data_IF_776102555298
#
_entry.id   IF_776102555298
#
_cell.length_a   1.000
_cell.length_b   1.000
_cell.length_c   1.000
_cell.angle_alpha   90.00
_cell.angle_beta   90.00
_cell.angle_gamma   90.00
#
_symmetry.space_group_name_H-M   'P 1'
#
loop_
_entity.id
_entity.type
_entity.pdbx_description
1 polymer ?
#
# COMPACT_ATOMS: atom_id res chain seq x y z
N UNK A 1 -11.55 -73.65 39.00
CA UNK A 1 -11.27 -72.82 39.64
C UNK A 1 -9.86 -71.87 40.05
N UNK A 2 -10.75 -70.79 40.34
CA UNK A 2 -11.49 -69.75 39.82
C UNK A 2 -11.51 -69.23 38.37
N UNK A 3 -12.57 -68.83 37.06
CA UNK A 3 -13.07 -67.80 37.82
C UNK A 3 -12.35 -66.54 37.57
N UNK A 4 -12.69 -65.95 36.35
CA UNK A 4 -12.43 -64.17 36.77
C UNK A 4 -13.10 -63.60 36.02
N UNK A 5 -13.62 -62.23 36.56
CA UNK A 5 -14.69 -61.20 36.87
C UNK A 5 -14.63 -60.60 35.69
N UNK A 6 -15.96 -59.98 34.72
CA UNK A 6 -15.94 -59.14 33.88
C UNK A 6 -15.89 -57.95 34.26
N UNK A 7 -15.60 -56.91 33.41
CA UNK A 7 -16.19 -55.72 34.18
C UNK A 7 -17.25 -54.77 33.75
N UNK A 8 -18.32 -54.92 34.35
CA UNK A 8 -19.74 -53.80 33.71
C UNK A 8 -19.40 -52.67 33.53
N UNK A 9 -20.38 -51.94 32.64
CA UNK A 9 -20.00 -51.04 32.31
C UNK A 9 -20.52 -49.46 33.49
N UNK A 10 -19.82 -48.41 32.90
CA UNK A 10 -20.80 -47.00 33.94
C UNK A 10 -21.34 -46.56 32.94
N UNK A 11 -22.56 -45.79 33.14
CA UNK A 11 -23.33 -45.14 32.57
C UNK A 11 -22.89 -43.17 32.87
N UNK A 12 -22.93 -42.63 31.79
CA UNK A 12 -22.38 -41.17 31.45
C UNK A 12 -23.49 -40.38 32.19
N UNK A 13 -23.34 -39.90 33.35
CA UNK A 13 -24.18 -38.38 34.07
C UNK A 13 -24.81 -37.48 33.33
N UNK A 14 -25.98 -37.22 33.17
CA UNK A 14 -26.67 -36.39 32.33
C UNK A 14 -26.11 -34.88 33.18
N UNK A 15 -25.88 -33.59 32.43
CA UNK A 15 -26.25 -32.03 33.19
C UNK A 15 -27.52 -32.07 33.21
N UNK A 16 -27.36 -30.90 34.79
CA UNK A 16 -28.92 -30.23 35.13
C UNK A 16 -29.05 -29.03 34.28
N UNK A 17 -30.01 -28.90 34.03
CA UNK A 17 -30.46 -27.69 33.29
C UNK A 17 -30.32 -26.12 33.52
N UNK A 18 -30.12 -24.68 32.96
CA UNK A 18 -30.30 -23.93 32.94
C UNK A 18 -31.61 -22.90 33.78
N UNK A 19 -31.44 -22.09 34.73
CA UNK A 19 -32.72 -21.55 35.32
C UNK A 19 -33.26 -20.03 34.05
N UNK A 20 -34.69 -20.07 34.29
CA UNK A 20 -35.25 -19.42 33.45
C UNK A 20 -35.43 -17.85 33.41
N UNK A 21 -35.53 -17.10 32.45
CA UNK A 21 -35.76 -15.86 32.64
C UNK A 21 -36.97 -15.20 33.35
N UNK A 22 -37.04 -13.56 33.67
CA UNK A 22 -37.72 -12.52 33.63
C UNK A 22 -38.04 -12.01 32.34
N UNK A 23 -39.84 -11.81 32.17
CA UNK A 23 -40.53 -10.97 31.45
C UNK A 23 -40.62 -9.76 31.28
N UNK A 24 -41.06 -8.49 30.78
CA UNK A 24 -41.47 -7.57 30.60
C UNK A 24 -41.82 -6.99 29.55
N UNK A 25 -43.06 -6.50 28.89
CA UNK A 25 -43.09 -5.29 27.57
C UNK A 25 -43.61 -4.55 28.29
N UNK A 26 -44.31 -3.09 27.17
CA UNK A 26 -43.97 -2.60 27.06
C UNK A 26 -44.34 -0.71 27.50
N UNK A 27 -43.92 0.09 26.62
CA UNK A 27 -45.12 0.95 25.86
C UNK A 27 -45.00 1.73 24.88
N UNK A 28 -46.38 2.16 24.25
CA UNK A 28 -46.34 2.13 22.79
C UNK A 28 -46.14 4.25 22.82
N UNK A 29 -46.05 4.56 21.38
CA UNK A 29 -46.96 5.48 20.94
C UNK A 29 -46.21 6.19 20.39
N UNK A 30 -46.53 6.73 18.88
CA UNK A 30 -46.47 7.91 18.08
C UNK A 30 -45.73 8.85 17.57
N UNK A 31 -45.34 9.46 17.25
CA UNK A 31 -45.92 9.26 15.41
C UNK A 31 -45.05 9.65 14.21
N UNK A 32 -45.39 9.44 12.81
CA UNK A 32 -45.55 9.57 12.24
C UNK A 32 -44.11 10.71 10.96
N UNK A 33 -43.38 10.58 9.47
CA UNK A 33 -44.11 10.25 8.69
C UNK A 33 -42.96 9.67 7.70
N UNK A 34 -43.54 8.54 6.48
CA UNK A 34 -42.83 8.17 5.58
C UNK A 34 -43.02 8.52 4.34
N UNK A 35 -42.50 8.54 3.50
CA UNK A 35 -42.13 9.16 1.56
C UNK A 35 -40.61 9.62 1.72
N UNK A 36 -39.99 9.14 0.73
CA UNK A 36 -39.90 8.85 -0.87
C UNK A 36 -40.29 9.76 -1.99
N UNK A 37 -39.29 9.49 -2.64
CA UNK A 37 -39.07 10.10 -4.06
C UNK A 37 -37.56 9.71 -4.36
N UNK A 38 -36.90 9.10 -5.46
CA UNK A 38 -36.94 8.94 -6.90
C UNK A 38 -36.47 10.39 -7.20
N UNK A 39 -35.25 9.57 -8.66
CA UNK A 39 -35.28 10.14 -9.39
C UNK A 39 -35.98 10.80 -10.60
N UNK A 40 -35.41 11.48 -11.84
CA UNK A 40 -34.41 12.07 -12.53
C UNK A 40 -34.24 13.58 -12.59
N UNK A 41 -33.99 14.14 -13.64
CA UNK A 41 -33.49 13.46 -14.82
C UNK A 41 -32.04 14.52 -15.19
N UNK A 42 -31.26 14.33 -16.55
CA UNK A 42 -30.70 15.03 -17.12
C UNK A 42 -31.33 15.40 -18.39
N UNK A 43 -30.58 17.19 -19.08
CA UNK A 43 -31.34 17.18 -19.97
C UNK A 43 -30.33 18.57 -20.82
N UNK A 44 -29.76 18.94 -22.04
CA UNK A 44 -29.26 19.39 -22.59
C UNK A 44 -28.82 21.07 -22.34
N UNK A 45 -27.66 21.04 -23.14
CA UNK A 45 -27.31 22.71 -23.46
C UNK A 45 -28.29 22.91 -24.72
N UNK A 46 -27.96 23.92 -25.77
CA UNK A 46 -26.45 24.45 -25.80
C UNK A 46 -25.92 25.89 -26.17
N UNK A 47 -24.92 26.64 -26.80
CA UNK A 47 -24.39 27.73 -26.87
C UNK A 47 -24.78 29.12 -26.82
N UNK A 48 -23.62 29.37 -26.73
CA UNK A 48 -23.11 30.82 -28.37
C UNK A 48 -22.79 31.89 -26.99
N UNK A 49 -22.35 32.83 -27.87
CA UNK A 49 -21.69 34.16 -26.99
C UNK A 49 -21.85 35.53 -27.57
N UNK A 50 -21.74 37.06 -26.86
CA UNK A 50 -20.58 37.46 -28.32
C UNK A 50 -19.26 37.71 -27.59
N UNK A 51 -18.60 38.41 -28.24
CA UNK A 51 -17.41 38.97 -27.76
C UNK A 51 -17.18 40.63 -28.40
N UNK A 52 -16.01 41.06 -28.24
CA UNK A 52 -15.59 41.94 -28.78
C UNK A 52 -15.23 43.44 -27.76
N UNK A 53 -13.99 44.58 -27.26
CA UNK A 53 -13.10 45.30 -27.57
C UNK A 53 -13.78 46.02 -27.46
N UNK A 54 -12.76 47.61 -26.90
CA UNK A 54 -11.59 47.59 -26.47
C UNK A 54 -10.86 48.69 -26.00
N UNK A 55 -9.41 48.55 -25.55
CA UNK A 55 -8.61 50.23 -25.55
C UNK A 55 -8.63 50.83 -23.99
N UNK A 56 -7.23 50.83 -23.69
CA UNK A 56 -6.06 52.05 -23.73
C UNK A 56 -6.27 52.75 -22.47
N UNK A 57 -5.05 53.09 -21.91
CA UNK A 57 -4.25 53.60 -20.41
C UNK A 57 -4.29 54.95 -20.80
N UNK A 58 -3.27 55.91 -19.98
CA UNK A 58 -3.34 56.53 -18.48
C UNK A 58 -3.43 57.90 -18.74
N UNK A 59 -2.95 58.28 -17.62
CA UNK A 59 -2.03 58.04 -16.08
C UNK A 59 -2.12 59.35 -14.82
N UNK A 60 -1.47 59.43 -13.71
CA UNK A 60 -0.95 60.76 -13.28
C UNK A 60 -2.72 61.36 -12.54
N UNK A 61 -2.17 62.23 -11.33
CA UNK A 61 -1.23 62.80 -10.39
C UNK A 61 -1.57 63.46 -9.17
N UNK A 62 -0.91 63.67 -7.79
CA UNK A 62 -1.82 64.21 -7.06
C UNK A 62 -2.19 65.79 -6.83
N UNK A 63 -3.20 65.87 -5.79
CA UNK A 63 -3.38 66.84 -4.64
C UNK A 63 -4.06 68.53 -5.83
N UNK A 64 -4.88 69.13 -5.68
CA UNK A 64 -4.60 70.20 -4.66
C UNK A 64 -5.13 70.66 -3.15
N UNK A 65 -4.89 71.44 -2.18
CA UNK A 65 -5.34 72.34 -1.26
C UNK A 65 -5.75 74.01 -2.14
N UNK A 66 -6.43 74.56 -0.94
CA UNK A 66 -6.50 75.95 -1.12
C UNK A 66 -7.70 76.56 -1.66
N UNK A 67 -8.53 77.26 -1.04
CA UNK A 67 -8.66 78.61 0.01
C UNK A 67 -10.13 79.10 0.16
N UNK A 68 -10.61 79.72 0.83
CA UNK A 68 -9.91 80.90 1.61
C UNK A 68 -10.94 81.99 2.86
N UNK A 69 -11.06 83.09 3.24
CA UNK A 69 -11.82 83.56 3.59
C UNK A 69 -11.48 83.49 5.36
N UNK A 70 -11.50 84.54 6.53
CA UNK A 70 -11.74 86.15 6.52
C UNK A 70 -11.94 86.90 7.63
N UNK A 71 -10.98 87.40 8.28
CA UNK A 71 -11.85 89.33 8.83
C UNK A 71 -11.94 88.81 10.23
N UNK A 72 -10.98 89.06 11.28
CA UNK A 72 -10.34 89.73 12.65
C UNK A 72 -11.99 90.24 13.25
N UNK A 73 -11.79 89.53 14.40
CA UNK A 73 -12.78 90.26 15.70
C UNK A 73 -12.14 90.31 17.02
N UNK A 74 -11.48 90.91 17.60
CA UNK A 74 -11.13 90.40 19.12
C UNK A 74 -11.73 91.80 19.69
N UNK A 75 -12.12 92.15 21.28
CA UNK A 75 -12.08 90.90 22.22
C UNK A 75 -12.61 90.49 23.71
N UNK A 76 -12.48 89.77 23.86
CA UNK A 76 -12.39 89.43 25.68
C UNK A 76 -12.73 88.39 26.76
N UNK A 77 -11.42 88.24 27.65
CA UNK A 77 -11.80 87.14 28.66
C UNK A 77 -12.30 86.26 28.90
N UNK A 78 -11.91 85.46 29.86
CA UNK A 78 -11.34 83.64 29.71
C UNK A 78 -12.44 83.29 30.33
N UNK A 79 -12.86 81.97 29.28
CA UNK A 79 -13.49 80.85 29.75
C UNK A 79 -12.84 79.41 29.47
N UNK A 80 -13.10 78.71 30.61
CA UNK A 80 -12.08 77.39 30.62
C UNK A 80 -12.42 76.62 29.86
N UNK A 81 -11.55 75.77 29.09
CA UNK A 81 -12.02 74.62 28.17
C UNK A 81 -12.02 73.26 29.19
N UNK A 82 -13.14 72.80 29.09
CA UNK A 82 -13.72 71.53 30.01
C UNK A 82 -12.59 70.76 30.04
N UNK A 83 -12.33 69.49 31.14
CA UNK A 83 -10.24 69.18 30.84
C UNK A 83 -10.99 68.09 29.66
N UNK A 84 -10.55 67.68 28.57
CA UNK A 84 -10.58 66.90 27.51
C UNK A 84 -9.86 65.57 28.57
N UNK A 85 -10.78 64.00 29.03
CA UNK A 85 -10.48 63.77 29.99
C UNK A 85 -9.90 62.29 28.49
N UNK A 86 -8.35 62.14 29.24
CA UNK A 86 -7.09 61.58 28.23
C UNK A 86 -7.77 60.13 28.94
N UNK A 87 -8.28 59.23 27.65
CA UNK A 87 -8.34 58.02 27.77
C UNK A 87 -7.11 57.21 27.66
N UNK A 88 -6.06 57.85 27.60
CA UNK A 88 -4.77 56.72 28.07
C UNK A 88 -4.47 56.39 29.17
N UNK A 89 -4.01 55.20 29.67
CA UNK A 89 -3.59 54.99 31.23
C UNK A 89 -2.41 55.14 31.65
N UNK A 90 -2.40 55.66 32.89
CA UNK A 90 -1.11 56.64 33.60
C UNK A 90 0.47 55.20 32.92
N UNK A 91 1.20 56.06 32.90
CA UNK A 91 2.43 55.23 33.06
C UNK A 91 3.01 54.42 33.80
N UNK A 92 2.29 54.32 35.00
CA UNK A 92 3.09 53.33 36.13
C UNK A 92 1.25 52.19 35.59
N UNK A 93 0.87 52.47 34.82
CA UNK A 93 -0.48 50.87 34.99
C UNK A 93 0.36 49.65 34.64
N UNK A 94 -0.22 48.76 35.45
CA UNK A 94 0.15 47.47 35.10
C UNK A 94 -0.92 46.38 34.90
N UNK A 95 -0.76 45.98 33.57
CA UNK A 95 -2.42 45.28 33.05
C UNK A 95 -1.91 43.86 33.37
N UNK A 96 -3.50 43.66 34.71
CA UNK A 96 -3.40 42.44 35.17
C UNK A 96 -3.84 41.11 34.75
N UNK A 97 -3.71 41.54 33.16
CA UNK A 97 -4.56 40.70 32.13
C UNK A 97 -3.25 40.31 31.50
N UNK A 98 -2.63 39.23 30.76
CA UNK A 98 -1.63 38.97 29.90
C UNK A 98 -2.31 39.06 28.06
N UNK A 99 -1.37 39.97 27.59
CA UNK A 99 -1.19 39.78 26.00
C UNK A 99 -2.10 38.98 25.32
N UNK A 100 -1.73 37.28 25.74
CA UNK A 100 -2.26 36.56 25.20
C UNK A 100 -3.78 35.77 25.95
N UNK A 101 -4.21 36.75 26.74
CA UNK A 101 -5.39 36.31 27.12
C UNK A 101 -6.56 37.90 26.58
N UNK A 102 -5.49 38.80 26.39
CA UNK A 102 -6.44 39.67 25.67
C UNK A 102 -6.57 39.91 24.31
N UNK A 103 -5.80 39.51 23.41
CA UNK A 103 -5.26 39.23 22.30
C UNK A 103 -5.39 37.78 21.49
N UNK A 104 -5.82 36.96 22.37
CA UNK A 104 -6.11 35.49 21.53
C UNK A 104 -6.63 35.37 21.17
N UNK A 105 -7.85 35.54 20.57
CA UNK A 105 -8.32 35.76 19.01
C UNK A 105 -7.53 36.10 17.78
N UNK A 106 -6.76 37.43 18.09
CA UNK A 106 -5.94 38.20 17.07
C UNK A 106 -4.70 37.67 16.85
N UNK A 107 -4.26 36.98 18.14
CA UNK A 107 -2.95 36.07 17.59
C UNK A 107 -2.97 34.46 16.62
N UNK A 108 -4.36 34.19 16.64
CA UNK A 108 -5.12 33.24 15.82
C UNK A 108 -4.70 33.59 14.41
N UNK A 109 -4.90 34.65 14.23
CA UNK A 109 -5.21 35.39 12.97
C UNK A 109 -3.48 36.06 12.25
N UNK A 110 -2.51 36.15 13.04
CA UNK A 110 -1.18 36.09 13.59
C UNK A 110 -0.88 35.51 11.94
N UNK A 111 -0.21 36.26 10.91
CA UNK A 111 0.32 34.98 9.51
C UNK A 111 1.38 34.44 9.84
N UNK A 112 1.47 33.28 10.20
CA UNK A 112 2.73 32.33 10.36
C UNK A 112 3.62 32.92 9.04
N UNK A 113 5.00 32.96 9.40
CA UNK A 113 6.12 33.08 8.25
C UNK A 113 6.23 31.58 7.77
N UNK A 114 5.06 30.85 7.42
CA UNK A 114 5.37 28.87 6.72
C UNK A 114 4.87 29.46 4.95
N UNK A 115 4.24 30.34 4.54
CA UNK A 115 3.63 30.35 3.40
C UNK A 115 4.69 30.31 2.21
N UNK A 116 5.98 30.16 2.06
CA UNK A 116 7.08 29.62 1.42
C UNK A 116 7.42 28.38 1.61
N UNK A 117 7.61 28.09 2.38
CA UNK A 117 8.57 26.45 2.59
C UNK A 117 8.00 25.20 2.07
N UNK A 118 7.12 25.08 1.34
CA UNK A 118 6.31 24.00 0.61
C UNK A 118 7.04 24.34 -0.93
N UNK A 119 8.10 25.25 -1.47
CA UNK A 119 8.89 26.08 -2.31
C UNK A 119 10.17 25.07 -2.33
N UNK A 120 10.18 24.84 -1.28
CA UNK A 120 12.08 24.81 -0.34
C UNK A 120 12.14 23.41 -0.82
N UNK A 121 13.35 22.59 -1.45
CA UNK A 121 13.45 21.39 -1.44
C UNK A 121 15.30 21.35 -0.43
N UNK A 122 15.09 20.07 0.22
CA UNK A 122 16.79 19.48 0.79
C UNK A 122 17.51 18.80 -0.69
N UNK A 123 18.45 19.02 -0.80
CA UNK A 123 19.47 18.11 -1.58
C UNK A 123 20.53 17.87 -0.49
N UNK A 124 20.37 16.24 -0.16
CA UNK A 124 21.48 16.02 0.60
C UNK A 124 22.60 14.67 -0.50
N UNK A 125 23.58 14.61 0.18
CA UNK A 125 25.05 13.65 -0.49
C UNK A 125 25.57 14.41 -1.30
N UNK A 126 25.44 16.04 -1.74
CA UNK A 126 26.26 17.01 -2.69
C UNK A 126 27.73 17.10 -2.03
N UNK A 127 28.41 17.23 -2.93
CA UNK A 127 30.12 17.10 -2.47
C UNK A 127 30.42 17.87 -1.84
N UNK A 128 31.00 17.93 -0.88
CA UNK A 128 31.96 18.70 0.33
C UNK A 128 33.28 19.14 -0.11
N UNK A 129 33.07 20.61 -0.26
CA UNK A 129 33.95 21.54 -1.01
C UNK A 129 34.44 22.38 -0.22
N UNK A 130 35.67 23.14 -0.20
CA UNK A 130 36.18 24.48 0.32
C UNK A 130 35.78 25.38 -1.10
N UNK A 131 35.89 27.02 -0.47
CA UNK A 131 35.59 28.09 -1.63
C UNK A 131 35.90 28.56 -2.64
N UNK A 132 37.37 27.76 -3.36
CA UNK A 132 37.98 27.46 -4.04
C UNK A 132 37.05 26.91 -5.36
N UNK A 133 35.86 26.21 -5.22
CA UNK A 133 35.59 25.13 -5.74
C UNK A 133 33.65 25.19 -5.45
N UNK A 134 33.59 26.12 -4.48
CA UNK A 134 31.92 26.20 -4.13
C UNK A 134 31.25 27.13 -5.65
N UNK A 135 31.62 27.77 -6.21
CA UNK A 135 31.49 28.35 -7.69
C UNK A 135 31.23 27.58 -8.78
N UNK A 136 32.37 26.15 -8.58
CA UNK A 136 32.28 25.55 -9.79
C UNK A 136 30.87 24.38 -9.87
N UNK A 137 30.42 23.73 -8.31
CA UNK A 137 29.57 23.07 -7.33
C UNK A 137 28.08 24.00 -7.19
N UNK A 138 27.95 25.19 -7.81
CA UNK A 138 26.62 26.15 -7.62
C UNK A 138 26.79 25.77 -9.39
N UNK A 139 27.35 26.25 -10.12
CA UNK A 139 27.29 25.98 -11.57
C UNK A 139 26.60 24.42 -12.22
N UNK A 140 27.55 23.77 -11.44
CA UNK A 140 26.99 21.87 -11.73
C UNK A 140 25.41 22.19 -10.88
N UNK A 141 24.76 22.39 -9.99
CA UNK A 141 23.99 22.76 -9.24
C UNK A 141 22.96 22.82 -10.19
N UNK A 142 23.41 24.05 -10.13
CA UNK A 142 22.03 24.89 -11.01
C UNK A 142 21.64 24.11 -12.19
N UNK A 143 22.69 23.85 -13.27
CA UNK A 143 22.52 23.17 -14.30
C UNK A 143 21.79 21.93 -14.24
N UNK A 144 21.79 21.21 -13.25
CA UNK A 144 21.22 20.15 -12.80
C UNK A 144 19.24 20.54 -12.48
N UNK A 145 19.22 21.36 -11.19
CA UNK A 145 17.88 21.49 -11.31
C UNK A 145 17.12 23.03 -11.72
N UNK A 146 18.00 23.36 -12.91
CA UNK A 146 17.28 24.27 -13.43
C UNK A 146 16.06 23.48 -14.75
N UNK A 147 16.51 22.32 -14.64
CA UNK A 147 15.75 21.92 -15.73
C UNK A 147 13.89 21.20 -15.70
N UNK A 148 13.93 21.44 -13.86
CA UNK A 148 12.67 21.25 -13.08
C UNK A 148 11.81 22.49 -12.44
N UNK A 149 12.39 23.99 -12.86
CA UNK A 149 11.87 24.66 -12.55
C UNK A 149 12.47 26.22 -12.55
N UNK A 150 12.49 27.46 -12.52
CA UNK A 150 13.58 28.46 -12.37
C UNK A 150 13.73 28.67 -10.66
N UNK A 151 15.25 27.99 -10.29
CA UNK A 151 15.89 28.68 -8.85
C UNK A 151 15.32 29.66 -8.53
N UNK A 152 15.05 30.25 -7.77
CA UNK A 152 15.16 31.77 -6.81
C UNK A 152 16.26 31.92 -6.07
N UNK A 153 15.96 31.39 -5.29
CA UNK A 153 17.26 30.92 -3.79
C UNK A 153 18.17 29.97 -4.09
N UNK A 154 19.47 30.03 -3.63
CA UNK A 154 19.77 28.97 -3.80
C UNK A 154 21.18 29.09 -2.17
N UNK A 155 20.87 28.21 -1.12
CA UNK A 155 21.75 28.20 -0.01
C UNK A 155 22.64 26.89 0.44
N UNK A 156 23.82 27.20 0.51
CA UNK A 156 24.91 26.40 0.67
C UNK A 156 25.41 26.37 2.16
N UNK A 157 24.82 25.86 2.92
CA UNK A 157 25.64 26.15 4.62
C UNK A 157 26.91 25.28 4.63
N UNK A 158 27.29 25.93 5.14
CA UNK A 158 28.92 26.24 5.30
C UNK A 158 29.51 25.72 6.82
N UNK A 159 30.74 25.20 7.09
CA UNK A 159 31.02 24.87 8.55
C UNK A 159 32.81 24.60 8.35
N UNK A 160 33.18 25.17 9.32
CA UNK A 160 35.12 24.89 9.15
C UNK A 160 35.64 25.12 7.88
N UNK A 161 34.99 26.03 7.17
CA UNK A 161 35.00 26.70 5.36
C UNK A 161 35.05 25.24 4.43
N UNK A 162 34.14 24.66 4.73
CA UNK A 162 33.56 23.37 3.71
C UNK A 162 32.32 23.73 4.14
N UNK A 163 31.47 22.97 2.90
CA UNK A 163 30.12 23.15 2.70
C UNK A 163 29.31 21.64 3.29
N UNK A 164 28.53 21.59 4.12
CA UNK A 164 27.85 20.61 4.90
C UNK A 164 27.17 19.13 4.54
N UNK A 165 27.37 19.14 2.78
CA UNK A 165 26.91 17.95 2.00
C UNK A 165 25.51 18.24 1.69
N UNK A 166 24.78 18.80 1.90
CA UNK A 166 23.58 19.48 1.90
C UNK A 166 23.40 20.94 1.44
N UNK A 167 22.21 21.24 0.78
CA UNK A 167 21.98 22.06 0.54
C UNK A 167 20.38 22.12 0.18
N UNK A 168 19.88 24.12 -0.07
CA UNK A 168 18.57 23.99 -0.33
C UNK A 168 18.35 24.78 -1.23
N UNK A 169 17.43 24.57 -2.00
CA UNK A 169 16.94 25.72 -3.38
C UNK A 169 15.49 25.95 -3.18
N UNK A 170 15.33 26.51 -3.35
CA UNK A 170 13.96 28.02 -3.44
C UNK A 170 13.44 27.69 -5.05
N UNK A 171 12.42 27.27 -5.48
CA UNK A 171 11.81 27.51 -6.61
C UNK A 171 10.65 28.61 -6.86
N UNK A 172 10.27 28.90 -7.78
CA UNK A 172 9.19 29.94 -7.83
C UNK A 172 7.58 29.20 -7.45
N UNK A 173 7.46 28.03 -7.80
CA UNK A 173 6.51 27.30 -7.37
C UNK A 173 6.85 25.82 -6.61
N UNK A 174 5.86 25.59 -6.01
CA UNK A 174 5.56 24.30 -4.77
C UNK A 174 5.39 22.59 -6.03
N UNK A 175 4.95 23.25 -7.16
CA UNK A 175 4.69 22.24 -8.07
C UNK A 175 5.95 21.98 -8.89
N UNK A 176 6.85 22.70 -9.15
CA UNK A 176 8.48 22.30 -9.04
C UNK A 176 9.47 22.22 -8.16
N UNK A 177 8.97 22.22 -6.94
CA UNK A 177 9.94 21.38 -5.86
C UNK A 177 9.36 20.01 -5.53
N UNK A 178 8.41 19.58 -6.09
CA UNK A 178 7.69 18.09 -6.35
C UNK A 178 8.08 17.33 -7.09
N UNK A 179 8.21 18.08 -7.99
CA UNK A 179 8.58 17.26 -9.32
C UNK A 179 10.09 17.40 -9.36
N UNK A 180 11.18 18.32 -9.14
CA UNK A 180 12.08 18.18 -8.69
C UNK A 180 12.80 16.66 -7.83
N UNK A 181 11.77 16.71 -6.87
CA UNK A 181 12.04 15.38 -6.17
C UNK A 181 11.92 14.63 -6.44
N UNK A 182 10.48 14.24 -7.20
CA UNK A 182 10.49 13.36 -7.78
C UNK A 182 11.31 12.39 -8.58
N UNK A 183 11.73 13.60 -9.46
CA UNK A 183 12.87 13.14 -10.94
C UNK A 183 14.34 13.17 -10.52
N UNK A 184 14.59 13.99 -9.48
CA UNK A 184 16.02 14.26 -8.90
C UNK A 184 16.68 13.48 -7.61
N UNK A 185 15.65 12.55 -6.71
CA UNK A 185 16.13 12.09 -6.46
C UNK A 185 16.94 10.47 -6.83
N UNK A 186 17.66 10.09 -6.23
CA UNK A 186 18.62 9.04 -6.72
C UNK A 186 19.79 9.74 -8.16
N UNK A 187 19.38 10.84 -8.14
CA UNK A 187 20.80 11.49 -9.52
C UNK A 187 21.86 10.75 -8.98
N UNK A 188 22.90 10.03 -9.65
CA UNK A 188 24.01 10.03 -9.47
C UNK A 188 25.16 10.91 -10.08
N UNK A 189 25.67 12.11 -9.45
CA UNK A 189 26.66 12.67 -9.75
C UNK A 189 28.39 11.82 -9.72
N UNK A 190 29.00 11.79 -9.16
CA UNK A 190 29.86 10.31 -9.14
C UNK A 190 29.50 8.98 -8.91
N UNK A 191 30.57 8.28 -8.45
CA UNK A 191 30.34 6.83 -8.01
C UNK A 191 30.30 7.30 -5.92
N UNK A 192 30.27 8.38 -5.42
CA UNK A 192 30.35 8.55 -3.94
C UNK A 192 29.22 9.09 -3.62
N UNK A 193 29.14 9.96 -4.39
CA UNK A 193 27.64 11.31 -4.55
C UNK A 193 26.62 11.02 -5.32
N UNK A 194 25.57 9.96 -4.56
CA UNK A 194 24.08 10.19 -5.40
C UNK A 194 23.07 10.91 -4.32
N UNK A 195 22.48 12.17 -5.22
CA UNK A 195 22.23 13.10 -4.48
C UNK A 195 20.57 12.19 -3.62
N UNK A 196 19.98 12.95 -2.48
CA UNK A 196 18.67 12.31 -2.18
C UNK A 196 18.23 13.83 -1.72
N UNK A 197 16.68 13.72 -2.46
CA UNK A 197 16.48 15.10 -2.84
C UNK A 197 14.60 14.75 -1.64
N UNK A 198 14.35 15.55 -0.67
CA UNK A 198 13.13 15.50 -0.08
C UNK A 198 12.62 17.15 -0.24
N UNK A 199 11.22 17.41 0.26
CA UNK A 199 10.86 18.83 1.05
C UNK A 199 11.19 19.14 2.20
N UNK A 200 11.38 20.81 2.30
CA UNK A 200 11.56 21.09 2.97
C UNK A 200 10.52 20.33 4.65
N UNK A 201 9.16 20.61 4.04
CA UNK A 201 7.40 20.67 4.39
C UNK A 201 7.77 18.56 4.98
N UNK A 202 8.32 17.85 4.78
CA UNK A 202 8.14 16.79 4.96
C UNK A 202 9.06 16.11 6.58
N UNK A 203 9.59 17.23 7.02
CA UNK A 203 10.26 17.45 8.28
C UNK A 203 9.67 16.84 9.35
N UNK A 204 8.10 18.17 8.94
CA UNK A 204 6.70 17.61 9.82
C UNK A 204 6.02 16.60 9.88
N UNK A 205 6.10 16.09 8.72
CA UNK A 205 5.26 14.72 8.53
C UNK A 205 5.73 13.90 9.27
N UNK A 206 7.70 13.90 9.50
CA UNK A 206 8.13 12.80 10.04
C UNK A 206 8.24 13.26 11.54
N UNK A 207 8.08 14.26 11.84
CA UNK A 207 8.08 15.10 13.39
C UNK A 207 6.83 14.34 14.05
N UNK A 208 5.52 14.35 13.05
CA UNK A 208 4.10 13.70 13.66
C UNK A 208 3.61 12.58 12.95
N UNK A 209 5.06 11.52 12.64
CA UNK A 209 4.57 10.29 12.85
C UNK A 209 3.71 10.20 14.01
N UNK A 210 2.59 9.26 14.32
CA UNK A 210 2.25 8.45 15.57
C UNK A 210 3.05 7.39 16.00
N UNK A 211 3.46 7.26 17.00
CA UNK A 211 3.73 5.86 17.10
C UNK A 211 3.17 4.66 17.53
N UNK A 212 1.97 5.31 17.36
CA UNK A 212 0.46 4.45 17.63
C UNK A 212 0.17 3.51 15.91
N UNK A 213 0.81 2.36 15.77
CA UNK A 213 0.67 1.96 14.84
C UNK A 213 -1.28 1.27 15.01
N UNK A 214 -1.99 1.89 14.17
CA UNK A 214 -3.73 1.57 13.95
C UNK A 214 -3.55 0.79 13.39
N UNK A 215 -4.47 -1.11 13.54
CA UNK A 215 -4.23 -1.71 13.04
C UNK A 215 -5.65 -1.56 12.43
N UNK A 216 -5.48 -1.72 10.69
CA UNK A 216 -6.42 -1.19 9.82
C UNK A 216 -7.48 -2.06 10.19
N UNK A 217 -8.94 -0.81 9.41
CA UNK A 217 -10.01 -1.93 9.77
C UNK A 217 -10.10 -2.69 8.81
N UNK A 218 -10.92 -4.01 9.26
CA UNK A 218 -10.99 -5.67 8.67
C UNK A 218 -12.37 -4.85 8.07
N UNK A 219 -11.86 -5.12 6.54
CA UNK A 219 -12.83 -4.77 5.59
C UNK A 219 -14.22 -5.62 5.37
N UNK A 220 -15.68 -4.72 5.63
CA UNK A 220 -16.77 -4.85 6.02
C UNK A 220 -17.04 -6.39 5.51
N UNK A 221 -17.35 -7.58 6.29
CA UNK A 221 -17.97 -8.67 6.01
C UNK A 221 -19.12 -8.43 4.86
N UNK A 222 -18.48 -8.83 3.35
CA UNK A 222 -19.69 -8.75 2.17
C UNK A 222 -20.50 -10.09 2.56
N UNK A 223 -21.46 -10.73 2.21
CA UNK A 223 -22.01 -11.77 2.01
C UNK A 223 -21.94 -11.87 0.39
N UNK A 224 -20.95 -13.08 -0.17
CA UNK A 224 -20.97 -13.25 -1.14
C UNK A 224 -21.95 -14.30 -1.45
N UNK A 225 -23.10 -14.77 -0.81
CA UNK A 225 -23.66 -16.33 -1.07
C UNK A 225 -22.79 -17.63 -0.81
N UNK A 226 -23.60 -18.80 -0.63
CA UNK A 226 -22.95 -20.04 -0.95
C UNK A 226 -21.76 -20.10 -2.12
N UNK A 227 -20.90 -20.12 -1.32
CA UNK A 227 -19.66 -20.40 -2.43
C UNK A 227 -19.73 -21.82 -2.51
N UNK A 228 -20.17 -22.95 -1.77
CA UNK A 228 -19.89 -24.31 -1.76
C UNK A 228 -21.31 -24.72 -2.13
N UNK A 229 -22.27 -24.55 -2.79
CA UNK A 229 -23.27 -24.98 -3.36
C UNK A 229 -23.15 -26.29 -3.78
N UNK A 230 -22.00 -26.20 -4.66
CA UNK A 230 -21.87 -27.38 -4.80
C UNK A 230 -21.63 -28.78 -4.01
N UNK A 231 -21.63 -28.42 -3.42
CA UNK A 231 -20.86 -29.68 -2.37
C UNK A 231 -22.53 -30.09 -1.47
N UNK A 232 -23.42 -29.48 -1.79
CA UNK A 232 -24.58 -30.21 -1.54
C UNK A 232 -25.17 -30.66 -2.52
N UNK A 233 -24.95 -30.86 -3.54
CA UNK A 233 -25.34 -31.78 -4.63
C UNK A 233 -26.10 -33.21 -3.92
N UNK A 234 -27.05 -33.66 -4.50
CA UNK A 234 -26.84 -35.23 -3.17
C UNK A 234 -26.25 -35.82 -4.74
N UNK A 235 -26.22 -35.79 -5.99
CA UNK A 235 -25.62 -36.84 -6.79
C UNK A 235 -23.82 -36.76 -6.44
N UNK A 236 -23.14 -35.59 -5.68
CA UNK A 236 -21.83 -35.66 -5.94
C UNK A 236 -21.16 -35.39 -7.05
N UNK A 237 -21.62 -34.74 -7.72
CA UNK A 237 -20.88 -34.95 -8.96
C UNK A 237 -19.59 -33.72 -8.86
N UNK A 238 -18.86 -34.12 -9.77
CA UNK A 238 -17.97 -33.18 -10.16
C UNK A 238 -18.37 -31.77 -11.51
N UNK A 239 -17.91 -30.72 -11.05
CA UNK A 239 -17.83 -29.34 -12.22
C UNK A 239 -16.61 -29.34 -12.91
N UNK A 240 -16.47 -29.29 -13.98
CA UNK A 240 -15.73 -28.43 -15.23
C UNK A 240 -16.10 -27.67 -16.37
N UNK A 241 -15.15 -26.86 -16.08
CA UNK A 241 -14.90 -25.46 -17.15
C UNK A 241 -14.37 -25.97 -18.76
N UNK A 242 -14.72 -25.44 -19.83
CA UNK A 242 -14.44 -25.90 -20.67
C UNK A 242 -14.74 -24.60 -21.75
N UNK A 243 -12.88 -24.02 -22.20
CA UNK A 243 -13.14 -22.78 -23.58
C UNK A 243 -13.35 -23.60 -24.13
N UNK A 244 -14.19 -22.33 -25.29
CA UNK A 244 -14.50 -22.83 -26.54
C UNK A 244 -13.56 -21.47 -27.65
N UNK A 245 -13.41 -22.20 -29.04
CA UNK A 245 -12.70 -20.96 -29.50
C UNK A 245 -11.75 -20.18 -29.39
N UNK A 246 -10.58 -20.54 -28.33
CA UNK A 246 -9.53 -20.34 -27.59
C UNK A 246 -9.61 -19.00 -26.55
N UNK A 247 -11.07 -18.96 -25.91
CA UNK A 247 -11.40 -17.60 -25.43
C UNK A 247 -12.60 -16.78 -25.61
N UNK A 248 -13.24 -17.25 -26.80
CA UNK A 248 -14.23 -16.66 -27.12
C UNK A 248 -15.73 -16.83 -26.42
N UNK A 249 -15.95 -18.41 -25.92
CA UNK A 249 -16.86 -18.60 -25.25
C UNK A 249 -16.24 -19.50 -24.12
N UNK A 250 -16.36 -19.27 -22.89
CA UNK A 250 -15.83 -20.30 -21.50
C UNK A 250 -17.56 -20.56 -20.55
N UNK A 251 -17.81 -21.98 -20.45
CA UNK A 251 -19.10 -22.65 -19.96
C UNK A 251 -18.78 -23.33 -19.16
N UNK A 252 -19.63 -23.72 -18.24
CA UNK A 252 -18.95 -24.58 -17.30
C UNK A 252 -20.22 -25.27 -17.02
N UNK A 253 -19.84 -26.89 -17.01
CA UNK A 253 -20.79 -28.13 -17.04
C UNK A 253 -20.61 -28.81 -15.55
N UNK A 254 -21.54 -29.62 -15.43
CA UNK A 254 -21.45 -30.85 -14.49
C UNK A 254 -21.40 -31.96 -14.92
N UNK A 255 -20.91 -32.82 -14.26
CA UNK A 255 -20.13 -33.98 -14.78
C UNK A 255 -21.22 -35.15 -14.89
N UNK A 256 -22.28 -35.16 -15.12
CA UNK A 256 -23.78 -36.38 -15.59
C UNK A 256 -22.68 -37.19 -16.25
N UNK A 257 -23.33 -38.52 -15.95
CA UNK A 257 -22.87 -39.97 -17.09
C UNK A 257 -23.66 -39.96 -18.35
N UNK A 258 -25.20 -39.16 -17.95
CA UNK A 258 -25.93 -39.21 -19.35
C UNK A 258 -25.51 -38.08 -20.62
N UNK A 259 -25.19 -36.95 -20.73
CA UNK A 259 -25.09 -35.57 -20.58
C UNK A 259 -25.13 -34.26 -19.33
N UNK A 260 -23.78 -33.61 -19.96
CA UNK A 260 -23.26 -32.69 -19.44
C UNK A 260 -24.53 -31.39 -19.15
N UNK A 261 -25.06 -31.20 -18.08
CA UNK A 261 -25.59 -30.09 -17.70
C UNK A 261 -24.83 -28.86 -17.61
N UNK A 262 -25.03 -27.84 -18.83
CA UNK A 262 -25.10 -26.63 -18.49
C UNK A 262 -25.12 -25.81 -17.26
N UNK A 263 -24.02 -24.86 -16.28
CA UNK A 263 -24.41 -24.29 -15.30
C UNK A 263 -24.15 -22.62 -15.84
N UNK A 264 -23.02 -22.52 -16.30
CA UNK A 264 -23.44 -20.95 -17.02
C UNK A 264 -22.42 -20.59 -18.62
N UNK A 265 -22.60 -20.63 -19.40
CA UNK A 265 -22.13 -19.88 -20.64
C UNK A 265 -21.78 -18.24 -21.02
N UNK A 266 -20.55 -18.08 -20.90
CA UNK A 266 -20.32 -16.46 -21.03
C UNK A 266 -19.21 -16.03 -22.30
N UNK A 267 -19.87 -15.39 -23.31
CA UNK A 267 -18.64 -15.30 -24.33
C UNK A 267 -17.60 -14.07 -23.51
N UNK A 268 -16.62 -14.26 -24.07
CA UNK A 268 -15.33 -13.53 -23.82
C UNK A 268 -15.05 -13.55 -22.46
N UNK A 269 -15.14 -14.51 -21.37
CA UNK A 269 -15.41 -14.37 -20.07
C UNK A 269 -13.76 -14.65 -19.65
N UNK A 270 -13.07 -15.34 -20.35
CA UNK A 270 -11.58 -15.07 -20.06
C UNK A 270 -10.75 -14.82 -21.25
N UNK A 271 -9.84 -14.59 -21.34
CA UNK A 271 -8.52 -13.86 -22.59
C UNK A 271 -7.66 -15.05 -23.41
N UNK A 272 -7.49 -15.77 -22.08
CA UNK A 272 -6.36 -16.88 -21.87
C UNK A 272 -6.39 -18.32 -21.88
N UNK A 273 -6.39 -18.53 -20.40
CA UNK A 273 -7.21 -19.49 -19.27
C UNK A 273 -8.06 -19.68 -18.64
N UNK A 274 -8.98 -20.59 -17.90
CA UNK A 274 -9.09 -20.80 -16.73
C UNK A 274 -9.02 -21.20 -15.57
N UNK A 275 -8.87 -20.92 -14.49
CA UNK A 275 -8.15 -21.82 -13.48
C UNK A 275 -9.06 -21.90 -12.11
N UNK A 276 -9.36 -22.94 -11.64
CA UNK A 276 -10.36 -23.33 -10.08
C UNK A 276 -9.23 -22.67 -9.36
N UNK A 277 -9.86 -22.40 -8.27
CA UNK A 277 -8.79 -22.72 -6.48
C UNK A 277 -8.48 -24.12 -6.36
N UNK A 278 -8.07 -24.56 -5.46
CA UNK A 278 -7.57 -25.65 -5.27
C UNK A 278 -8.86 -26.06 -4.25
N UNK A 279 -9.95 -26.15 -3.62
CA UNK A 279 -11.46 -26.08 -3.34
C UNK A 279 -12.05 -26.50 -3.96
N UNK A 280 -11.95 -25.68 -5.22
CA UNK A 280 -13.18 -25.32 -6.06
C UNK A 280 -14.16 -24.06 -6.03
N UNK A 281 -13.94 -22.84 -4.80
CA UNK A 281 -14.55 -22.46 -4.07
C UNK A 281 -14.50 -20.75 -5.02
N UNK A 282 -13.25 -20.57 -5.89
CA UNK A 282 -12.87 -19.91 -6.96
C UNK A 282 -12.81 -20.51 -8.05
N UNK A 283 -13.23 -19.32 -9.04
CA UNK A 283 -12.93 -19.98 -10.53
C UNK A 283 -12.25 -18.25 -10.99
N UNK A 284 -10.74 -18.61 -11.40
CA UNK A 284 -10.20 -17.46 -11.68
C UNK A 284 -10.23 -17.45 -13.25
N UNK A 285 -10.21 -16.11 -13.97
CA UNK A 285 -10.41 -15.99 -15.34
C UNK A 285 -9.25 -14.76 -15.59
N UNK A 286 -8.53 -14.69 -16.49
CA UNK A 286 -7.65 -14.24 -17.07
C UNK A 286 -7.82 -12.79 -18.05
N UNK A 287 -7.49 -11.68 -18.21
CA UNK A 287 -7.54 -10.99 -18.59
C UNK A 287 -6.23 -10.14 -18.97
N UNK A 288 -5.77 -9.11 -20.33
CA UNK A 288 -4.63 -8.44 -20.04
C UNK A 288 -4.46 -7.04 -19.13
N UNK A 289 -5.43 -6.43 -18.52
CA UNK A 289 -5.45 -6.07 -16.98
C UNK A 289 -5.49 -6.62 -16.03
N UNK A 290 -5.75 -7.55 -15.36
CA UNK A 290 -5.42 -8.42 -14.35
C UNK A 290 -6.29 -9.57 -14.61
N UNK A 291 -6.75 -10.36 -13.16
CA UNK A 291 -7.75 -11.57 -12.69
C UNK A 291 -8.83 -11.13 -12.20
N UNK A 292 -9.58 -11.58 -12.82
CA UNK A 292 -10.69 -11.65 -11.47
C UNK A 292 -11.28 -13.08 -11.23
N UNK A 293 -11.84 -13.44 -9.67
CA UNK A 293 -12.38 -14.15 -8.96
C UNK A 293 -13.52 -14.12 -9.55
N UNK A 294 -14.49 -15.35 -9.88
CA UNK A 294 -15.73 -15.72 -9.85
C UNK A 294 -15.94 -16.23 -8.53
N UNK A 295 -17.53 -16.65 -8.04
CA UNK A 295 -18.04 -17.98 -7.20
C UNK A 295 -19.53 -17.20 -6.89
N UNK A 296 -19.75 -18.84 -6.20
CA UNK A 296 -21.52 -19.09 -5.67
C UNK A 296 -21.86 -19.62 -7.13
N UNK A 297 -23.16 -19.96 -6.86
CA UNK A 297 -23.71 -20.95 -8.22
C UNK A 297 -24.05 -19.61 -9.18
N UNK A 298 -24.07 -18.70 -9.33
CA UNK A 298 -24.50 -18.08 -10.74
C UNK A 298 -23.08 -17.56 -11.15
N UNK A 299 -22.06 -17.49 -10.30
CA UNK A 299 -20.38 -17.11 -10.78
C UNK A 299 -20.61 -15.78 -10.55
N UNK A 300 -21.04 -14.87 -9.65
CA UNK A 300 -20.61 -13.62 -9.61
C UNK A 300 -19.44 -13.07 -9.42
N UNK A 301 -18.76 -11.86 -9.86
CA UNK A 301 -17.44 -11.50 -9.42
C UNK A 301 -17.05 -11.10 -8.43
N UNK A 302 -16.39 -11.97 -7.19
CA UNK A 302 -16.25 -12.01 -5.98
C UNK A 302 -14.82 -10.47 -5.65
N UNK A 303 -13.90 -11.26 -6.75
CA UNK A 303 -12.96 -9.81 -6.34
C UNK A 303 -11.85 -9.73 -7.95
N UNK A 304 -11.54 -8.63 -8.22
CA UNK A 304 -11.10 -7.88 -8.85
C UNK A 304 -9.23 -7.53 -8.32
N UNK A 305 -8.03 -8.71 -9.46
CA UNK A 305 -7.13 -8.16 -8.92
C UNK A 305 -6.29 -7.15 -10.54
N UNK A 306 -6.02 -5.76 -9.86
CA UNK A 306 -5.47 -4.74 -11.43
C UNK A 306 -3.78 -5.48 -11.49
N UNK A 307 -3.77 -6.12 -11.91
CA UNK A 307 -1.71 -6.71 -12.39
C UNK A 307 -1.80 -6.77 -14.18
N UNK A 308 -1.46 -6.22 -14.30
CA UNK A 308 -1.41 -6.05 -15.71
C UNK A 308 -0.19 -6.93 -16.88
N UNK A 309 -0.87 -7.99 -17.53
CA UNK A 309 0.26 -8.79 -17.96
C UNK A 309 0.69 -10.11 -17.32
N UNK A 310 -0.22 -10.37 -16.29
CA UNK A 310 -0.32 -11.62 -15.77
C UNK A 310 -0.45 -12.65 -16.63
N UNK A 311 -0.01 -14.01 -16.51
CA UNK A 311 0.37 -15.32 -17.09
C UNK A 311 0.05 -16.54 -16.59
N UNK A 312 0.16 -16.27 -14.92
CA UNK A 312 -0.36 -17.48 -13.98
C UNK A 312 -0.56 -16.89 -12.95
N UNK A 313 -2.03 -17.64 -12.13
CA UNK A 313 -2.21 -17.47 -10.72
C UNK A 313 -1.97 -18.79 -10.44
N UNK A 314 -1.00 -18.58 -8.92
CA UNK A 314 -1.37 -19.84 -7.57
C UNK A 314 -1.57 -19.49 -6.91
N UNK A 315 -2.56 -20.49 -6.26
CA UNK A 315 -3.52 -20.42 -4.83
C UNK A 315 -2.83 -20.97 -3.87
N UNK A 316 -2.85 -20.55 -2.94
CA UNK A 316 -2.73 -21.37 -1.78
C UNK A 316 -3.37 -22.81 -0.68
N UNK A 317 -3.04 -23.69 -0.80
CA UNK A 317 -4.15 -24.51 -0.54
C UNK A 317 -5.32 -24.50 0.62
N UNK A 318 -5.31 -23.46 0.94
CA UNK A 318 -6.29 -22.95 2.31
C UNK A 318 -7.25 -21.84 1.56
N UNK A 319 -6.97 -21.59 0.24
CA UNK A 319 -7.53 -20.36 -0.55
C UNK A 319 -7.44 -18.96 0.29
N UNK A 320 -6.59 -18.71 1.16
CA UNK A 320 -6.56 -17.83 1.84
C UNK A 320 -5.94 -16.66 1.29
N UNK A 321 -5.12 -16.84 0.52
CA UNK A 321 -3.68 -16.25 -0.77
C UNK A 321 -3.84 -16.77 -2.24
N UNK A 322 -3.92 -15.99 -2.87
CA UNK A 322 -3.64 -15.92 -4.23
C UNK A 322 -2.41 -15.04 -4.75
N UNK A 323 -1.28 -15.52 -5.67
CA UNK A 323 -0.32 -15.00 -6.09
C UNK A 323 -0.03 -14.81 -7.68
N UNK A 324 -0.74 -13.68 -8.02
CA UNK A 324 -0.45 -13.27 -9.37
C UNK A 324 0.68 -13.45 -10.27
N UNK A 325 1.22 -13.82 -10.58
CA UNK A 325 2.58 -14.11 -11.32
C UNK A 325 2.60 -14.05 -12.60
N UNK A 326 3.17 -12.93 -13.48
CA UNK A 326 3.94 -12.45 -14.22
C UNK A 326 5.47 -12.72 -15.15
N UNK A 327 5.65 -14.38 -15.65
CA UNK A 327 6.74 -14.76 -16.21
C UNK A 327 7.73 -14.13 -16.94
N UNK A 328 8.39 -12.83 -16.33
CA UNK A 328 9.53 -11.64 -17.27
C UNK A 328 10.27 -12.77 -17.50
N UNK A 329 10.61 -13.70 -18.76
CA UNK A 329 11.67 -13.61 -19.44
C UNK A 329 13.12 -12.88 -19.31
N UNK A 330 13.74 -12.72 -18.90
CA UNK A 330 14.75 -12.21 -18.87
C UNK A 330 16.10 -12.63 -20.53
N UNK A 331 16.08 -12.23 -21.44
CA UNK A 331 16.61 -12.12 -22.47
C UNK A 331 18.22 -12.41 -22.20
N UNK A 332 18.73 -13.35 -21.55
CA UNK A 332 20.22 -13.74 -21.74
C UNK A 332 21.16 -14.26 -20.30
N UNK A 333 20.32 -14.26 -19.50
CA UNK A 333 20.83 -15.17 -18.36
C UNK A 333 19.86 -15.87 -17.38
N UNK A 334 20.21 -17.27 -17.58
CA UNK A 334 19.91 -18.56 -16.71
C UNK A 334 20.39 -18.18 -15.44
N UNK A 335 20.22 -17.11 -14.20
CA UNK A 335 20.34 -17.00 -13.57
C UNK A 335 19.81 -18.11 -12.31
N UNK A 336 20.56 -19.47 -12.37
CA UNK A 336 20.01 -20.45 -11.18
C UNK A 336 19.72 -19.44 -9.63
N UNK A 337 18.60 -19.80 -9.19
CA UNK A 337 18.39 -18.69 -7.89
C UNK A 337 19.34 -19.84 -6.57
N UNK A 338 20.64 -19.71 -6.61
CA UNK A 338 21.07 -20.64 -5.84
C UNK A 338 20.72 -20.47 -4.42
N UNK A 339 19.80 -19.73 -3.90
CA UNK A 339 19.38 -19.41 -2.39
C UNK A 339 17.64 -19.41 -2.58
N UNK A 340 16.84 -20.54 -1.59
CA UNK A 340 16.03 -20.22 -1.34
C UNK A 340 15.91 -19.22 -0.25
N UNK A 341 14.90 -18.46 -0.32
CA UNK A 341 14.00 -17.55 0.42
C UNK A 341 12.69 -17.69 0.53
N UNK A 342 12.59 -18.70 1.79
CA UNK A 342 11.11 -18.75 2.13
C UNK A 342 10.79 -17.43 3.37
N UNK A 343 9.53 -17.61 2.70
CA UNK A 343 8.68 -15.91 3.52
C UNK A 343 7.53 -16.66 4.45
N UNK A 344 7.82 -16.47 5.66
CA UNK A 344 6.84 -16.65 7.07
C UNK A 344 5.65 -15.71 5.98
N UNK A 345 4.14 -15.89 5.86
CA UNK A 345 3.55 -14.73 5.54
C UNK A 345 2.80 -14.48 6.79
N UNK A 346 3.13 -14.59 7.88
CA UNK A 346 2.45 -13.87 9.12
C UNK A 346 3.48 -13.22 10.36
N UNK A 347 5.28 -13.68 9.96
CA UNK A 347 5.81 -12.70 10.57
C UNK A 347 6.49 -11.86 9.75
N UNK A 348 6.81 -11.72 8.44
CA UNK A 348 8.20 -11.66 7.08
C UNK A 348 8.91 -11.39 7.33
N UNK A 349 9.32 -12.70 7.80
CA UNK A 349 10.82 -13.17 8.30
C UNK A 349 11.21 -13.75 7.42
N UNK A 350 12.25 -13.69 6.83
CA UNK A 350 13.05 -14.64 5.51
C UNK A 350 13.83 -15.34 6.31
N UNK A 351 13.44 -16.56 5.43
CA UNK A 351 14.60 -18.16 6.22
C UNK A 351 15.29 -18.30 4.86
N UNK A 352 16.61 -17.86 4.83
CA UNK A 352 17.90 -18.14 3.34
C UNK A 352 18.30 -19.17 3.97
N UNK A 353 17.98 -20.15 3.15
CA UNK A 353 19.06 -21.44 2.71
C UNK A 353 19.93 -21.28 1.34
N UNK A 354 21.02 -21.38 1.68
CA UNK A 354 22.27 -21.54 0.83
C UNK A 354 22.37 -22.88 0.09
N UNK A 355 22.62 -22.40 -1.51
CA UNK A 355 22.66 -23.15 -2.27
C UNK A 355 22.24 -24.88 -2.04
N UNK A 356 20.77 -24.13 -2.19
CA UNK A 356 19.58 -25.18 -2.47
C UNK A 356 19.37 -25.61 -3.87
N UNK A 357 19.40 -26.28 -4.37
CA UNK A 357 19.10 -26.88 -5.64
C UNK A 357 17.70 -27.22 -6.14
N UNK A 358 16.95 -27.87 -5.01
CA UNK A 358 15.45 -27.98 -5.27
C UNK A 358 14.59 -27.88 -4.03
N UNK A 359 13.65 -27.87 -3.78
CA UNK A 359 13.09 -27.75 -2.34
C UNK A 359 11.58 -28.38 -3.02
N UNK A 360 10.43 -28.70 -2.37
CA UNK A 360 9.54 -29.34 -1.92
C UNK A 360 8.93 -29.56 -0.32
N UNK A 361 7.62 -28.80 -0.49
CA UNK A 361 6.76 -28.81 1.11
C UNK A 361 5.88 -30.06 0.97
N UNK A 362 5.93 -30.61 2.11
CA UNK A 362 4.86 -31.82 2.43
C UNK A 362 3.73 -31.81 2.40
N UNK A 363 2.39 -32.79 1.95
CA UNK A 363 1.36 -31.68 1.16
C UNK A 363 0.63 -31.52 3.28
N UNK A 364 0.90 -32.51 3.84
CA UNK A 364 -0.01 -32.96 5.18
C UNK A 364 1.00 -32.05 6.59
N UNK A 365 2.28 -31.57 6.28
CA UNK A 365 2.41 -30.92 7.70
C UNK A 365 3.52 -29.70 7.11
N UNK A 366 3.82 -28.64 7.62
CA UNK A 366 4.98 -27.88 7.99
C UNK A 366 6.38 -28.05 7.78
N UNK A 367 6.93 -29.25 6.55
CA UNK A 367 7.93 -30.02 6.39
C UNK A 367 8.58 -29.53 5.05
N UNK A 368 9.73 -28.78 5.24
CA UNK A 368 10.09 -28.40 4.13
C UNK A 368 11.40 -29.70 3.66
N UNK A 369 11.46 -30.52 2.63
CA UNK A 369 12.06 -31.30 2.10
C UNK A 369 13.28 -30.30 0.95
N UNK A 370 14.48 -30.02 1.30
CA UNK A 370 15.35 -29.44 0.22
C UNK A 370 16.16 -30.26 0.10
N UNK A 371 16.92 -30.02 -1.27
CA UNK A 371 18.38 -30.80 -1.07
C UNK A 371 19.80 -30.07 -1.91
N UNK A 372 20.79 -29.93 -1.55
CA UNK A 372 22.02 -29.44 -1.32
C UNK A 372 23.08 -30.53 -2.43
N UNK A 373 23.09 -29.63 -3.57
CA UNK A 373 24.40 -30.63 -4.29
C UNK A 373 25.85 -30.62 -3.65
N UNK A 374 26.52 -31.80 -4.28
CA UNK A 374 28.31 -31.96 -3.82
C UNK A 374 29.12 -30.47 -4.14
N UNK A 375 29.42 -29.45 -2.87
CA UNK A 375 30.48 -28.90 -3.11
C UNK A 375 31.59 -28.94 -2.73
N UNK A 376 32.88 -29.45 -3.27
CA UNK A 376 34.04 -29.51 -3.04
C UNK A 376 34.38 -30.79 -2.25
N UNK A 377 34.62 -30.35 -0.50
CA UNK A 377 34.73 -31.47 0.10
C UNK A 377 33.57 -31.74 1.10
N UNK A 378 32.26 -30.99 0.41
CA UNK A 378 30.62 -31.26 1.19
C UNK A 378 30.68 -31.70 0.38
N UNK A 379 29.68 -33.53 0.98
CA UNK A 379 28.54 -34.38 0.16
C UNK A 379 27.08 -34.02 -0.12
N UNK A 380 26.67 -33.93 -1.26
CA UNK A 380 25.38 -33.99 -1.17
C UNK A 380 24.57 -34.19 0.03
N UNK A 381 23.86 -33.29 0.26
CA UNK A 381 22.65 -33.84 1.25
C UNK A 381 21.15 -33.51 1.24
N UNK A 382 20.27 -34.36 1.41
CA UNK A 382 18.74 -34.16 1.50
C UNK A 382 18.30 -34.00 3.09
N UNK A 383 17.79 -32.84 3.40
CA UNK A 383 17.43 -32.15 4.43
C UNK A 383 16.07 -32.18 4.74
N UNK A 384 15.15 -32.52 5.57
CA UNK A 384 13.63 -32.74 6.34
C UNK A 384 14.21 -31.26 7.06
N UNK A 385 13.39 -30.33 7.28
CA UNK A 385 13.15 -29.09 7.92
C UNK A 385 11.78 -29.16 8.52
N UNK A 386 11.89 -29.06 10.05
CA UNK A 386 10.47 -28.28 10.26
C UNK A 386 10.52 -26.64 10.64
N UNK A 387 9.12 -26.44 10.34
CA UNK A 387 8.98 -25.02 10.30
C UNK A 387 7.51 -25.16 11.65
N UNK A 388 7.37 -24.20 12.58
CA UNK A 388 8.44 -22.83 12.61
C UNK A 388 9.60 -22.91 13.12
N UNK A 389 9.65 -24.19 13.59
CA UNK A 389 10.84 -24.48 14.68
C UNK A 389 12.04 -23.73 14.06
N UNK A 390 12.29 -24.89 12.69
CA UNK A 390 13.31 -24.63 11.28
C UNK A 390 14.83 -25.70 11.74
N UNK A 391 14.44 -26.32 12.75
CA UNK A 391 15.23 -27.97 13.35
C UNK A 391 15.28 -28.80 12.37
N UNK A 392 16.45 -29.37 11.45
CA UNK A 392 16.67 -30.52 10.58
C UNK A 392 16.15 -31.77 11.47
N UNK A 393 14.72 -32.48 11.22
CA UNK A 393 14.49 -33.33 11.60
C UNK A 393 15.38 -34.47 10.81
N UNK A 394 15.72 -34.68 9.81
CA UNK A 394 16.58 -35.63 9.08
C UNK A 394 17.33 -35.27 7.87
N UNK A 395 18.38 -35.65 8.23
CA UNK A 395 19.31 -35.84 7.18
C UNK A 395 19.91 -36.75 6.52
N UNK A 396 20.26 -36.74 5.19
CA UNK A 396 20.32 -37.68 4.73
C UNK A 396 21.87 -37.18 3.56
N UNK A 397 23.10 -37.97 4.07
CA UNK A 397 24.06 -37.52 2.61
C UNK A 397 24.22 -38.59 1.65
N UNK A 398 24.27 -38.13 0.67
CA UNK A 398 24.45 -38.83 -0.63
C UNK A 398 26.50 -38.77 -1.43
N UNK A 399 26.22 -39.53 -2.15
CA UNK A 399 27.77 -39.35 -2.74
C UNK A 399 27.24 -39.50 -4.27
N UNK A 400 28.84 -39.25 -5.51
CA UNK A 400 28.73 -39.14 -6.60
C UNK A 400 26.76 -38.75 -7.42
N UNK A 401 26.21 -37.40 -6.37
CA UNK A 401 24.28 -36.97 -6.71
C UNK A 401 24.87 -36.18 -7.99
N UNK A 402 23.94 -36.47 -9.33
CA UNK A 402 24.20 -35.58 -10.11
C UNK A 402 22.86 -34.68 -10.29
N UNK A 403 21.61 -35.49 -9.80
CA UNK A 403 20.81 -34.79 -9.55
C UNK A 403 19.47 -35.53 -8.72
N UNK A 404 18.20 -34.99 -7.65
CA UNK A 404 17.84 -35.46 -7.14
C UNK A 404 16.28 -35.08 -7.05
N UNK A 405 15.43 -35.92 -7.31
CA UNK A 405 13.99 -35.67 -7.29
C UNK A 405 13.19 -35.64 -6.18
N UNK A 406 12.49 -34.93 -5.63
CA UNK A 406 11.62 -35.04 -4.54
C UNK A 406 10.23 -35.23 -4.61
N UNK A 407 9.60 -36.64 -4.10
CA UNK A 407 8.92 -37.00 -4.16
C UNK A 407 7.61 -37.50 -2.91
N UNK A 408 6.77 -36.12 -2.77
CA UNK A 408 5.90 -36.82 -1.57
C UNK A 408 4.58 -37.35 -1.80
N UNK A 409 4.44 -38.37 -1.14
CA UNK A 409 3.21 -39.09 -0.82
C UNK A 409 2.33 -37.99 -0.09
N UNK A 410 0.85 -38.15 -0.80
CA UNK A 410 -0.23 -36.76 -1.12
C UNK A 410 -0.81 -36.66 0.19
N UNK A 411 -0.48 -37.20 1.44
CA UNK A 411 -0.89 -37.24 2.74
C UNK A 411 0.59 -36.78 4.07
N UNK A 412 1.61 -36.62 3.05
CA UNK A 412 2.90 -36.73 4.02
C UNK A 412 3.53 -37.56 4.42
N UNK A 413 3.29 -38.71 4.48
CA UNK A 413 3.50 -40.22 5.40
C UNK A 413 5.18 -40.08 4.81
N UNK A 414 5.49 -40.12 3.37
CA UNK A 414 6.75 -40.95 3.10
C UNK A 414 7.21 -39.90 1.73
N UNK A 415 8.58 -39.21 2.13
CA UNK A 415 9.25 -38.64 1.06
C UNK A 415 10.27 -39.89 0.04
N UNK A 416 9.41 -39.76 -0.98
CA UNK A 416 10.50 -40.79 -1.86
C UNK A 416 11.83 -39.84 -2.44
N UNK A 417 12.91 -40.14 -2.35
CA UNK A 417 13.44 -39.29 -3.06
C UNK A 417 14.54 -40.11 -4.11
N UNK A 418 14.20 -39.77 -5.95
CA UNK A 418 14.78 -40.24 -6.78
C UNK A 418 16.50 -39.70 -7.04
N UNK A 419 17.04 -40.04 -6.55
CA UNK A 419 18.65 -40.32 -7.02
C UNK A 419 19.33 -40.72 -7.86
N UNK A 420 19.78 -39.40 -8.96
CA UNK A 420 20.27 -40.13 -9.99
C UNK A 420 21.95 -39.71 -10.38
N UNK A 421 22.97 -41.05 -10.22
CA UNK A 421 24.48 -40.88 -9.82
C UNK A 421 25.14 -41.33 -11.04
N UNK A 422 26.69 -40.76 -10.94
CA UNK A 422 27.41 -41.17 -12.16
C UNK A 422 28.12 -42.32 -11.39
N UNK A 423 28.36 -43.67 -12.11
CA UNK A 423 29.02 -44.41 -11.28
C UNK A 423 30.60 -44.10 -11.70
N UNK A 424 31.49 -44.68 -10.38
CA UNK A 424 32.88 -44.07 -10.34
C UNK A 424 33.84 -44.91 -11.25
N UNK A 425 33.93 -44.21 -12.62
CA UNK A 425 34.62 -44.62 -13.54
C UNK A 425 34.58 -43.91 -14.45
N UNK A 426 33.75 -42.65 -14.78
CA UNK A 426 33.50 -41.79 -15.87
C UNK A 426 33.95 -39.93 -15.73
N UNK A 427 34.98 -40.22 -15.34
CA UNK A 427 35.55 -38.40 -15.34
C UNK A 427 36.90 -38.62 -16.50
#
# INVERSE_FOLDING_TARGET
>A
PPAAEEPTAAEPEQPPPPPQAPSSQPPSGRESPEKAEAEPPAGAGPEAEPAAEAKTEPPSEAEPGAAQEDGEAAPAAPVEPEDEISFSDPEDFVDDISDEELLGDVLKDQPQEADGIDSVIVVDNVPQVGPDRLEKLKNVIHKIFSKFGKIINEFYPEADGKTKGYIFLEYMSPSHAVDAVKNADGYKLDKQHTFRVNLFTDFDKYMTISDEWEIPEKQPFKDLGNLRYWLEDPDCRDQYSVIFESGDRTSIFWNDIKEPVQIEDRARWTETYVRWSPKGTYLATFHQRGIALWGGEKFKQIQRFSHQGVQLIDFSPCERYGIPQRHYYPKGEDRIFSSLVGWDVFSVRFLVLRKVSDFSWSPGGNIIAFWVPEDKDIPARVTLMQLPSRQEIRVRNLFNVVDCKLHWQKNGDYLCVKVDRTPKGTQ
#
